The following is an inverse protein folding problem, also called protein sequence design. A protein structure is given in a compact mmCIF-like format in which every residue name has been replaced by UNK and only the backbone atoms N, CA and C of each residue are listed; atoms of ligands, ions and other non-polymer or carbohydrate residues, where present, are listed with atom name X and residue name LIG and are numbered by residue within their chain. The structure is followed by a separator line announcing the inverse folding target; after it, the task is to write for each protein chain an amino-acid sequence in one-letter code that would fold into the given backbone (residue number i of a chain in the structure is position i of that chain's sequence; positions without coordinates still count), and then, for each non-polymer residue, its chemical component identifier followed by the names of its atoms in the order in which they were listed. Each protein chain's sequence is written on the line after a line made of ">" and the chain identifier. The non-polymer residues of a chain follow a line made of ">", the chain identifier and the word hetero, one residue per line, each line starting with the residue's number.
data_IF_975573489642
#
_entry.id   IF_975573489642
#
_cell.length_a   1.000
_cell.length_b   1.000
_cell.length_c   1.000
_cell.angle_alpha   90.00
_cell.angle_beta   90.00
_cell.angle_gamma   90.00
#
_symmetry.space_group_name_H-M   'P 1'
#
loop_
_entity.id
_entity.type
_entity.pdbx_description
1 polymer ?
#
# COMPACT_ATOMS: atom_id res chain seq x y z
N UNK A 1 2.42 -7.75 11.78
CA UNK A 1 1.37 -6.97 11.43
C UNK A 1 0.49 -6.89 10.11
N UNK A 2 -1.05 -7.34 10.73
CA UNK A 2 -2.18 -7.51 9.62
C UNK A 2 -2.71 -6.90 9.09
N UNK A 3 -2.55 -7.50 7.67
CA UNK A 3 -2.92 -6.32 7.06
C UNK A 3 -4.13 -6.71 6.10
N UNK A 4 -4.83 -6.45 6.04
CA UNK A 4 -6.11 -6.49 5.15
C UNK A 4 -6.28 -6.70 3.62
N UNK A 5 -6.82 -8.11 3.06
CA UNK A 5 -6.30 -8.32 1.75
C UNK A 5 -7.98 -7.64 1.39
N UNK A 6 -7.89 -7.95 -0.05
CA UNK A 6 -9.40 -6.90 -1.27
C UNK A 6 -9.20 -8.26 -2.30
N UNK A 7 -10.06 -8.41 -2.83
CA UNK A 7 -10.09 -9.13 -4.07
C UNK A 7 -9.42 -8.63 -5.20
N UNK A 8 -8.47 -8.86 -6.47
CA UNK A 8 -7.85 -8.73 -7.61
C UNK A 8 -8.58 -7.71 -8.41
N UNK A 9 -10.11 -8.19 -8.47
CA UNK A 9 -11.32 -7.27 -9.22
C UNK A 9 -11.66 -5.93 -8.51
N UNK A 10 -11.86 -6.04 -6.60
CA UNK A 10 -12.01 -5.04 -6.86
C UNK A 10 -10.84 -3.61 -6.23
N UNK A 11 -9.80 -4.18 -6.69
CA UNK A 11 -8.78 -2.93 -7.02
C UNK A 11 -8.51 -2.13 -8.21
N UNK A 12 -10.09 -0.97 -7.84
CA UNK A 12 -10.05 -0.20 -9.11
C UNK A 12 -9.62 1.05 -8.60
N UNK A 13 -9.62 2.01 -9.81
CA UNK A 13 -8.54 3.43 -9.93
C UNK A 13 -9.33 3.86 -8.19
N UNK A 14 -10.86 3.95 -8.53
CA UNK A 14 -11.37 4.89 -7.27
C UNK A 14 -10.60 4.30 -6.16
N UNK A 15 -10.61 2.74 -5.82
CA UNK A 15 -10.03 2.55 -4.57
C UNK A 15 -8.54 2.56 -4.33
N UNK A 16 -7.67 2.62 -5.46
CA UNK A 16 -6.36 3.09 -5.31
C UNK A 16 -6.21 4.86 -5.17
N UNK A 17 -6.52 5.48 -5.93
CA UNK A 17 -6.83 6.85 -5.85
C UNK A 17 -6.78 6.95 -4.16
N UNK A 18 -7.91 6.70 -3.27
CA UNK A 18 -8.45 6.62 -2.41
C UNK A 18 -7.13 6.24 -1.06
N UNK A 19 -6.39 4.95 -1.66
CA UNK A 19 -5.43 5.00 -0.48
C UNK A 19 -4.21 5.81 -0.84
N UNK A 20 -3.84 6.38 -1.95
CA UNK A 20 -2.82 7.39 -2.13
C UNK A 20 -3.23 8.25 -1.45
N UNK A 21 -4.64 9.25 -1.23
CA UNK A 21 -4.72 10.19 -0.22
C UNK A 21 -4.96 9.65 1.32
N UNK A 22 -5.14 8.21 1.17
CA UNK A 22 -5.04 7.96 2.88
C UNK A 22 -2.96 7.76 3.25
N UNK A 23 -2.45 7.47 2.20
CA UNK A 23 -1.30 7.49 2.16
C UNK A 23 -0.70 8.95 2.87
N UNK A 24 -1.06 9.84 1.57
CA UNK A 24 -0.39 11.35 1.82
C UNK A 24 -0.79 11.84 3.05
N UNK A 25 -2.04 11.73 3.44
CA UNK A 25 -2.56 11.78 4.80
C UNK A 25 -2.02 11.44 6.08
N UNK A 26 -1.50 9.86 6.00
CA UNK A 26 -0.97 9.56 7.15
C UNK A 26 0.74 9.38 7.61
N UNK A 27 1.47 9.19 5.90
CA UNK A 27 2.91 9.11 6.08
C UNK A 27 3.44 10.56 5.98
N UNK A 28 2.75 11.85 5.40
CA UNK A 28 3.36 12.91 4.43
C UNK A 28 3.58 12.37 3.25
N UNK A 29 3.05 12.00 2.13
CA UNK A 29 3.78 11.86 1.01
C UNK A 29 3.70 12.98 0.14
N UNK A 30 4.41 12.88 -0.23
CA UNK A 30 4.28 14.19 -1.85
C UNK A 30 4.56 12.72 -2.76
N UNK A 31 3.14 12.26 -2.89
CA UNK A 31 3.14 11.21 -4.42
C UNK A 31 3.01 12.41 -5.63
N UNK A 32 3.32 11.97 -6.74
CA UNK A 32 2.88 12.34 -8.11
C UNK A 32 1.66 11.77 -8.32
N UNK A 33 0.86 12.80 -8.85
CA UNK A 33 -0.33 12.86 -9.09
C UNK A 33 -0.40 12.21 -10.62
N UNK A 34 -0.22 11.53 -11.14
CA UNK A 34 -0.38 10.82 -12.18
C UNK A 34 -1.04 9.28 -11.84
N UNK A 35 -1.40 9.40 -11.13
CA UNK A 35 -1.81 7.80 -11.61
C UNK A 35 -3.53 7.93 -12.48
N UNK A 36 -3.10 7.12 -13.66
CA UNK A 36 -3.71 6.64 -14.79
C UNK A 36 -3.81 5.54 -14.82
N UNK A 37 -5.26 5.02 -15.62
CA UNK A 37 -5.89 3.70 -15.93
C UNK A 37 -4.53 3.01 -16.44
N UNK A 38 -3.66 3.10 -17.67
CA UNK A 38 -3.14 2.40 -17.72
C UNK A 38 -1.74 1.75 -16.29
N UNK A 39 -1.74 2.45 -15.40
CA UNK A 39 -0.92 2.11 -14.29
C UNK A 39 -1.85 1.10 -13.17
N UNK A 40 -2.94 1.04 -13.29
CA UNK A 40 -4.02 0.24 -12.93
C UNK A 40 -3.83 -1.37 -13.43
N UNK A 41 -4.01 -0.91 -15.07
CA UNK A 41 -3.59 -2.21 -15.62
C UNK A 41 -2.31 -3.15 -15.85
N UNK A 42 -1.33 -2.52 -15.71
CA UNK A 42 -0.54 -2.43 -15.34
C UNK A 42 0.11 -3.37 -14.09
N UNK A 43 -0.34 -2.80 -13.13
CA UNK A 43 -0.76 -3.88 -11.87
C UNK A 43 -1.32 -4.90 -11.37
N UNK A 44 -2.54 -5.04 -11.88
CA UNK A 44 -3.49 -6.35 -12.45
C UNK A 44 -1.94 -7.31 -12.97
N UNK A 45 -1.32 -7.33 -14.03
CA UNK A 45 -0.79 -7.85 -14.83
C UNK A 45 -0.05 -8.34 -13.94
N UNK A 46 1.08 -6.93 -13.27
CA UNK A 46 2.38 -7.36 -12.64
C UNK A 46 2.15 -8.82 -11.17
N UNK A 47 0.46 -8.17 -10.82
CA UNK A 47 0.31 -9.23 -9.93
C UNK A 47 -0.33 -10.67 -10.34
N UNK A 48 -0.76 -10.74 -11.55
CA UNK A 48 -1.11 -11.89 -11.83
C UNK A 48 0.47 -13.04 -12.22
N UNK A 49 1.42 -12.49 -12.84
CA UNK A 49 2.67 -12.38 -12.86
C UNK A 49 3.81 -12.45 -11.75
N UNK A 50 3.79 -11.72 -10.84
CA UNK A 50 5.25 -11.50 -9.93
C UNK A 50 4.71 -11.43 -8.84
N UNK A 51 3.76 -11.41 -8.01
CA UNK A 51 3.30 -11.59 -7.06
C UNK A 51 3.47 -10.98 -6.18
N UNK A 52 3.83 -9.13 -6.81
CA UNK A 52 3.65 -8.04 -6.19
C UNK A 52 3.85 -6.63 -7.23
N UNK A 53 3.79 -5.90 -6.54
CA UNK A 53 4.03 -4.56 -7.88
C UNK A 53 4.30 -3.68 -6.67
N UNK A 54 5.68 -2.84 -6.98
CA UNK A 54 5.59 -1.40 -6.36
C UNK A 54 5.89 -0.34 -6.62
N UNK A 55 5.47 0.67 -5.87
CA UNK A 55 5.78 2.16 -6.72
C UNK A 55 6.08 2.80 -5.73
N UNK A 56 6.98 3.86 -6.09
CA UNK A 56 7.75 4.88 -5.64
C UNK A 56 6.82 5.86 -5.33
N UNK A 57 6.97 6.18 -4.15
CA UNK A 57 5.75 6.95 -3.45
C UNK A 57 7.00 7.96 -1.82
N UNK A 58 7.37 8.86 -2.51
CA UNK A 58 8.20 9.48 -1.15
C UNK A 58 7.38 9.99 -0.35
N UNK A 59 8.35 10.35 0.54
CA UNK A 59 7.60 10.51 2.25
C UNK A 59 8.22 11.70 3.04
N UNK A 60 7.58 12.52 3.76
CA UNK A 60 8.69 13.66 4.72
C UNK A 60 10.19 13.11 5.23
N UNK A 61 9.92 11.80 5.42
CA UNK A 61 11.09 10.64 6.02
C UNK A 61 11.79 10.47 5.00
N UNK A 62 11.37 9.74 3.79
CA UNK A 62 12.65 9.62 3.06
C UNK A 62 11.59 9.32 1.31
N UNK A 63 12.68 9.61 0.71
CA UNK A 63 12.25 10.06 -0.50
C UNK A 63 12.31 8.91 -1.44
N UNK A 64 12.46 7.56 -0.95
CA UNK A 64 12.45 6.24 -1.23
C UNK A 64 11.44 5.19 -0.97
N UNK A 65 10.81 6.03 -0.03
CA UNK A 65 9.26 5.49 0.29
C UNK A 65 8.49 4.40 -0.62
N UNK A 66 7.66 3.35 -0.33
CA UNK A 66 7.42 3.05 -1.46
C UNK A 66 6.01 2.53 -1.01
N UNK A 67 4.59 2.33 -2.17
CA UNK A 67 2.93 2.01 -1.82
C UNK A 67 3.53 0.79 -2.02
N UNK A 68 3.23 -0.74 -1.42
CA UNK A 68 2.99 -1.90 -2.33
C UNK A 68 2.23 -2.67 -2.33
N UNK A 69 1.89 -3.23 -3.64
CA UNK A 69 0.57 -4.24 -3.85
C UNK A 69 1.29 -5.74 -3.78
N UNK A 70 0.90 -6.39 -3.08
CA UNK A 70 1.26 -7.93 -2.88
C UNK A 70 0.32 -8.95 -2.69
N UNK A 71 0.23 -9.90 -3.74
CA UNK A 71 -0.41 -10.73 -3.57
C UNK A 71 -0.45 -12.14 -2.38
N UNK A 72 -1.17 -12.14 -1.55
CA UNK A 72 -1.31 -13.25 -0.42
C UNK A 72 -1.26 -14.44 -0.92
N UNK A 73 -0.34 -15.51 -1.03
CA UNK A 73 -0.67 -16.48 -1.85
C UNK A 73 -0.83 -17.57 -1.15
N UNK A 74 -0.84 -17.48 0.45
CA UNK A 74 -1.31 -18.06 1.35
C UNK A 74 -2.89 -18.53 1.32
N UNK A 75 -3.44 -18.07 0.45
CA UNK A 75 -4.96 -18.39 -0.24
C UNK A 75 -5.10 -18.87 -1.48
N UNK A 76 -5.96 -19.65 -1.96
CA UNK A 76 -5.65 -20.04 -3.32
C UNK A 76 -6.26 -19.04 -4.33
N UNK A 77 -6.81 -17.68 -3.21
CA UNK A 77 -6.99 -16.55 -3.94
C UNK A 77 -6.24 -15.66 -4.47
N UNK A 78 -6.34 -15.05 -5.40
CA UNK A 78 -5.50 -13.76 -5.69
C UNK A 78 -5.72 -12.22 -5.28
N UNK A 79 -5.77 -12.51 -3.70
CA UNK A 79 -5.86 -11.53 -2.75
C UNK A 79 -4.87 -10.45 -2.29
N UNK A 80 -5.07 -9.52 -3.50
CA UNK A 80 -3.66 -8.25 -3.31
C UNK A 80 -4.10 -7.61 -1.70
N UNK A 81 -2.97 -7.58 -0.44
CA UNK A 81 -2.94 -6.47 0.50
C UNK A 81 -2.16 -6.00 0.08
N UNK A 82 -1.93 -4.92 0.79
CA UNK A 82 -1.84 -3.61 0.59
C UNK A 82 -0.74 -2.85 1.83
N UNK A 83 0.32 -2.27 1.72
CA UNK A 83 1.45 -2.10 2.82
C UNK A 83 2.25 -1.15 2.42
N UNK A 84 2.71 -0.42 2.96
CA UNK A 84 3.59 0.72 3.24
C UNK A 84 4.82 0.16 3.68
N UNK A 85 6.07 0.87 3.08
CA UNK A 85 7.53 0.47 3.55
C UNK A 85 8.07 1.65 3.34
N UNK A 86 8.59 2.00 4.24
CA UNK A 86 9.73 3.14 3.84
C UNK A 86 11.42 1.94 3.19
N UNK A 87 11.60 2.55 2.46
CA UNK A 87 12.40 2.07 1.58
C UNK A 87 13.94 1.63 2.05
N UNK A 88 15.16 1.88 1.76
CA UNK A 88 16.43 1.76 1.71
C UNK A 88 16.47 2.91 2.09
N UNK A 89 17.62 3.55 3.39
CA UNK A 89 18.51 4.65 3.54
C UNK A 89 17.42 5.28 4.72
N UNK A 90 16.92 5.01 5.26
CA UNK A 90 15.90 5.47 6.52
C UNK A 90 17.20 5.71 7.38
N UNK A 91 17.53 6.12 8.27
CA UNK A 91 18.12 6.45 9.25
C UNK A 91 17.36 5.00 10.72
N UNK A 92 18.65 4.04 10.81
CA UNK A 92 18.07 2.76 11.32
C UNK A 92 18.53 2.99 12.63
N UNK A 93 18.92 4.54 13.30
CA UNK A 93 18.95 4.67 14.89
C UNK A 93 17.48 4.48 15.32
N UNK A 94 17.64 4.40 16.54
CA UNK A 94 16.58 3.81 17.20
C UNK A 94 14.99 4.53 17.24
N UNK A 95 15.80 6.14 17.56
CA UNK A 95 14.62 6.34 17.25
C UNK A 95 13.26 6.86 15.98
N UNK A 96 13.92 6.93 15.04
CA UNK A 96 13.80 6.98 13.82
C UNK A 96 13.13 5.76 13.38
N UNK A 97 13.61 4.69 13.45
CA UNK A 97 13.02 3.32 13.03
C UNK A 97 11.36 2.88 14.27
N UNK A 98 11.68 3.26 15.50
CA UNK A 98 9.97 3.50 16.18
C UNK A 98 9.34 4.16 15.52
N UNK A 99 9.58 5.54 14.70
CA UNK A 99 8.62 6.73 14.27
C UNK A 99 8.13 5.72 12.33
N UNK A 100 8.68 4.98 12.20
CA UNK A 100 8.77 4.33 10.80
C UNK A 100 7.77 3.32 11.20
N UNK A 101 7.88 2.44 12.13
CA UNK A 101 7.00 1.14 12.35
C UNK A 101 5.83 1.82 12.94
N UNK A 102 5.78 2.90 13.75
CA UNK A 102 4.06 4.24 13.89
C UNK A 102 3.97 4.19 12.55
N UNK A 103 4.02 4.84 11.54
CA UNK A 103 3.85 5.23 10.85
C UNK A 103 3.09 3.83 9.81
N UNK A 104 3.69 3.21 9.20
CA UNK A 104 4.09 1.91 8.65
C UNK A 104 2.51 1.45 9.65
N UNK A 105 2.18 0.99 10.73
CA UNK A 105 1.08 0.37 11.51
C UNK A 105 -0.01 1.21 11.14
N UNK A 106 0.25 2.94 11.34
CA UNK A 106 -1.29 3.78 11.17
C UNK A 106 -1.72 3.53 9.79
N UNK A 107 -0.73 3.38 8.74
CA UNK A 107 -1.15 3.27 7.34
C UNK A 107 -1.91 2.12 7.34
N UNK A 108 -1.14 1.11 7.43
CA UNK A 108 -1.69 -0.39 7.52
C UNK A 108 -3.60 -0.55 8.16
N UNK A 109 -3.67 0.28 9.27
CA UNK A 109 -4.96 0.13 9.90
C UNK A 109 -5.90 1.11 9.33
N UNK A 110 -5.49 2.58 8.84
CA UNK A 110 -6.51 3.16 8.36
C UNK A 110 -7.06 2.44 6.76
N UNK A 111 -5.86 2.27 5.86
CA UNK A 111 -6.13 1.36 5.02
C UNK A 111 -7.00 0.30 4.97
N UNK A 112 -6.78 -0.59 6.27
CA UNK A 112 -7.78 -1.77 6.89
C UNK A 112 -9.20 -1.86 6.89
N UNK A 113 -9.43 -0.39 8.05
CA UNK A 113 -10.73 0.45 8.37
C UNK A 113 -11.58 1.16 6.88
N UNK A 114 -10.61 1.48 5.67
CA UNK A 114 -11.13 2.24 4.79
C UNK A 114 -11.79 0.78 4.06
N UNK A 115 -10.98 -0.31 3.62
CA UNK A 115 -11.41 -1.79 3.00
C UNK A 115 -12.84 -2.23 3.78
N UNK A 116 -12.66 -2.04 5.46
CA UNK A 116 -13.40 -2.56 5.80
C UNK A 116 -15.20 -1.76 5.69
N UNK A 117 -14.97 -0.10 5.73
CA UNK A 117 -16.14 0.12 5.78
C UNK A 117 -16.81 0.10 4.41
N UNK A 118 -16.12 0.08 2.71
CA UNK A 118 -16.15 -0.15 2.07
C UNK A 118 -17.05 -1.80 1.87
N UNK A 119 -17.14 -2.80 2.47
CA UNK A 119 -17.04 -4.01 2.46
C UNK A 119 -16.31 -4.74 1.45
N UNK A 120 -15.03 -4.15 1.35
CA UNK A 120 -14.03 -4.88 -0.01
C UNK A 120 -13.20 -5.64 0.88
N UNK A 121 -13.19 -5.71 2.42
CA UNK A 121 -12.16 -6.44 2.94
C UNK A 121 -12.63 -7.82 3.13
N UNK A 122 -11.47 -9.26 2.86
CA UNK A 122 -11.39 -10.30 3.18
C UNK A 122 -11.10 -11.05 4.06
N UNK A 123 -9.90 -10.86 4.21
CA UNK A 123 -9.05 -11.57 5.45
C UNK A 123 -8.82 -10.59 6.10
N UNK A 124 -8.09 -10.80 7.35
CA UNK A 124 -7.28 -9.96 8.36
C UNK A 124 -5.80 -10.69 8.90
#
# INVERSE_FOLDING_TARGET
>A
MRTVSMRLEDLTEEVLWRIIELYDKTVGGHGLRHFNSGTLEYAKEMLTNRSSVEWRYGSRLSGHSKLWIQLNHRTCLSEPAIYFSFGANVDESPGIRKKVEKLESRFSRVVSDFLKEKGLAISE
#
